data_IF_141205619305
#
_entry.id   IF_141205619305
#
_cell.length_a   1.000
_cell.length_b   1.000
_cell.length_c   1.000
_cell.angle_alpha   90.00
_cell.angle_beta   90.00
_cell.angle_gamma   90.00
#
_symmetry.space_group_name_H-M   'P 1'
#
loop_
_entity.id
_entity.type
_entity.pdbx_description
1 polymer ?
#
# COMPACT_ATOMS: atom_id res chain seq x y z
N UNK A 1 13.00 -2.33 -4.61
CA UNK A 1 13.52 -4.04 -4.68
C UNK A 1 14.28 -4.56 -4.23
N UNK A 2 13.90 -6.25 -4.23
CA UNK A 2 14.71 -6.89 -2.74
C UNK A 2 15.05 -7.70 -4.24
N UNK A 3 16.55 -7.84 -4.05
CA UNK A 3 17.67 -8.09 -4.62
C UNK A 3 18.59 -9.13 -3.36
N UNK A 4 18.68 -10.69 -4.28
CA UNK A 4 19.22 -11.75 -3.05
C UNK A 4 19.26 -11.49 -1.99
N UNK A 5 18.06 -11.36 -1.17
CA UNK A 5 17.59 -11.00 0.24
C UNK A 5 17.70 -9.75 0.78
N UNK A 6 18.44 -8.48 -0.14
CA UNK A 6 18.76 -7.22 0.84
C UNK A 6 17.60 -6.34 -0.07
N UNK A 7 17.27 -5.37 0.28
CA UNK A 7 16.28 -4.37 -0.10
C UNK A 7 17.63 -3.16 -0.70
N UNK A 8 16.70 -2.96 -2.25
CA UNK A 8 17.73 -2.38 -2.65
C UNK A 8 16.39 -0.61 -3.13
N UNK A 9 17.06 0.26 -2.79
CA UNK A 9 16.68 2.04 -3.00
C UNK A 9 17.12 2.21 -4.29
N UNK A 10 15.99 2.37 -5.11
CA UNK A 10 15.70 2.81 -6.52
C UNK A 10 15.32 3.99 -6.22
N UNK A 11 16.11 5.18 -6.97
CA UNK A 11 15.23 6.27 -7.54
C UNK A 11 14.69 6.27 -8.84
N UNK A 12 13.57 6.98 -9.00
CA UNK A 12 12.78 7.10 -9.76
C UNK A 12 11.95 8.50 -9.97
N UNK A 13 11.79 9.33 -10.69
CA UNK A 13 10.97 10.11 -11.26
C UNK A 13 9.58 9.85 -11.24
N UNK A 14 8.37 10.63 -10.70
CA UNK A 14 7.01 10.56 -10.78
C UNK A 14 6.49 11.85 -10.93
N UNK A 15 5.08 12.07 -11.34
CA UNK A 15 4.89 13.07 -11.28
C UNK A 15 3.32 13.07 -10.67
N UNK A 16 2.94 13.80 -9.61
CA UNK A 16 2.02 14.10 -8.57
C UNK A 16 1.18 15.19 -8.96
N UNK A 17 0.08 15.20 -9.98
CA UNK A 17 -1.19 16.16 -9.61
C UNK A 17 -1.98 16.06 -9.20
N UNK A 18 -2.71 17.35 -8.61
CA UNK A 18 -4.06 17.16 -8.03
C UNK A 18 -4.79 18.59 -7.56
N UNK A 19 -5.47 18.18 -7.04
CA UNK A 19 -6.39 19.15 -6.11
C UNK A 19 -6.72 19.06 -4.47
N UNK A 20 -6.76 20.26 -3.96
CA UNK A 20 -6.79 19.75 -2.37
C UNK A 20 -7.29 21.42 -1.85
N UNK A 21 -8.45 20.46 -0.84
CA UNK A 21 -9.33 21.73 -0.43
C UNK A 21 -10.19 21.40 0.88
N UNK A 22 -10.22 22.89 1.08
CA UNK A 22 -10.64 22.33 2.94
C UNK A 22 -11.69 23.61 3.32
N UNK A 23 -12.89 23.23 4.11
CA UNK A 23 -14.12 24.16 3.60
C UNK A 23 -14.69 24.02 5.37
N UNK A 24 -14.63 24.63 6.04
CA UNK A 24 -15.69 25.04 7.42
C UNK A 24 -17.02 25.81 6.84
N UNK A 25 -18.13 25.63 7.50
CA UNK A 25 -19.41 25.98 6.87
C UNK A 25 -20.05 25.83 8.36
N UNK A 26 -20.54 26.82 9.27
CA UNK A 26 -21.19 27.59 9.73
C UNK A 26 -22.72 27.31 9.86
N UNK A 27 -23.50 26.49 10.20
CA UNK A 27 -24.88 26.07 10.21
C UNK A 27 -25.48 27.22 10.61
N UNK A 28 -24.91 26.87 12.24
CA UNK A 28 -25.28 28.55 13.51
C UNK A 28 -24.27 28.01 14.59
N UNK A 29 -23.95 29.23 15.32
CA UNK A 29 -23.66 29.22 16.77
C UNK A 29 -22.52 28.00 16.68
N UNK A 30 -23.40 27.22 16.98
CA UNK A 30 -23.31 25.84 17.64
C UNK A 30 -23.25 24.84 16.67
N UNK A 31 -23.53 24.49 15.68
CA UNK A 31 -23.00 23.91 14.45
C UNK A 31 -22.22 23.78 13.13
N UNK A 32 -21.35 23.13 13.19
CA UNK A 32 -20.20 23.29 12.01
C UNK A 32 -20.35 22.04 11.60
N UNK A 33 -20.03 22.28 9.83
CA UNK A 33 -19.38 21.16 8.93
C UNK A 33 -18.11 21.70 8.58
N UNK A 34 -17.19 20.58 8.51
CA UNK A 34 -15.81 20.56 7.93
C UNK A 34 -16.23 19.22 6.67
N UNK A 35 -14.88 19.99 5.73
CA UNK A 35 -15.10 18.92 4.63
C UNK A 35 -13.53 18.86 4.08
N UNK A 36 -13.00 18.04 4.03
CA UNK A 36 -11.46 18.07 3.70
C UNK A 36 -11.42 17.24 1.83
N UNK A 37 -11.08 17.56 1.12
CA UNK A 37 -10.96 16.54 -0.23
C UNK A 37 -9.75 16.78 -0.85
N UNK A 38 -9.06 15.86 -1.11
CA UNK A 38 -7.90 15.72 -2.07
C UNK A 38 -8.24 14.91 -3.34
N UNK A 39 -8.27 15.22 -4.60
CA UNK A 39 -8.27 14.30 -6.23
C UNK A 39 -7.03 14.37 -6.29
N UNK A 40 -6.22 13.67 -6.65
CA UNK A 40 -4.36 13.41 -6.82
C UNK A 40 -4.51 12.21 -8.36
N UNK A 41 -3.84 12.80 -9.41
CA UNK A 41 -3.35 11.83 -9.82
C UNK A 41 -1.64 11.80 -9.94
N UNK A 42 -0.93 10.29 -10.03
CA UNK A 42 -0.07 10.10 -10.37
C UNK A 42 0.80 9.09 -10.64
N UNK A 43 1.83 9.59 -11.40
CA UNK A 43 2.46 8.32 -12.72
C UNK A 43 3.90 8.64 -12.17
N UNK A 44 4.57 7.18 -12.36
CA UNK A 44 5.86 7.05 -12.43
C UNK A 44 6.41 7.23 -13.83
N UNK A 45 7.34 8.36 -14.06
CA UNK A 45 7.88 8.49 -15.88
C UNK A 45 8.39 7.38 -15.90
N UNK A 46 9.95 6.97 -14.81
CA UNK A 46 10.86 6.37 -15.99
C UNK A 46 11.12 5.64 -14.70
N UNK A 47 10.87 4.21 -14.79
CA UNK A 47 11.43 3.23 -14.09
C UNK A 47 10.96 2.08 -15.12
N UNK A 48 12.33 0.93 -14.50
CA UNK A 48 12.17 -0.48 -15.08
C UNK A 48 12.83 -1.34 -13.50
N UNK A 49 12.01 -2.30 -13.41
CA UNK A 49 12.25 -2.90 -12.00
C UNK A 49 12.08 -4.68 -12.70
N UNK A 50 12.51 -5.19 -11.91
CA UNK A 50 11.77 -7.39 -11.83
C UNK A 50 11.00 -7.30 -11.01
N UNK A 51 9.74 -7.57 -11.53
CA UNK A 51 8.88 -7.70 -10.75
C UNK A 51 9.04 -9.62 -10.30
N UNK A 52 9.46 -9.45 -8.70
CA UNK A 52 9.51 -10.90 -7.97
C UNK A 52 8.69 -11.23 -8.31
N UNK A 53 7.00 -11.06 -8.14
CA UNK A 53 5.83 -11.79 -8.26
C UNK A 53 5.27 -12.54 -9.68
N UNK A 54 5.70 -12.07 -10.22
CA UNK A 54 5.25 -12.54 -11.86
C UNK A 54 6.32 -13.04 -12.10
N UNK A 55 5.88 -14.96 -12.15
CA UNK A 55 6.66 -15.58 -12.12
C UNK A 55 6.59 -16.69 -13.30
N UNK A 56 5.33 -15.56 -13.93
CA UNK A 56 4.75 -16.96 -15.38
C UNK A 56 4.47 -16.14 -16.54
N UNK A 57 5.10 -14.73 -16.42
CA UNK A 57 4.61 -13.64 -17.24
C UNK A 57 5.93 -13.77 -18.78
N UNK A 58 5.70 -13.48 -19.78
CA UNK A 58 6.12 -13.36 -20.57
C UNK A 58 7.52 -12.27 -20.50
N UNK A 59 7.74 -11.28 -19.46
CA UNK A 59 8.71 -11.30 -19.25
C UNK A 59 9.61 -11.55 -18.26
N UNK A 60 9.11 -12.93 -18.07
CA UNK A 60 10.24 -13.79 -17.16
C UNK A 60 10.95 -14.90 -18.22
N UNK A 61 10.80 -14.52 -19.39
CA UNK A 61 11.41 -15.30 -20.62
C UNK A 61 12.81 -14.28 -21.30
N UNK A 62 14.17 -15.25 -20.73
CA UNK A 62 15.46 -15.24 -21.06
C UNK A 62 15.98 -15.66 -22.19
N UNK A 63 16.72 -15.06 -23.11
CA UNK A 63 17.45 -16.31 -23.93
C UNK A 63 18.82 -16.92 -23.72
N UNK A 64 19.28 -18.36 -23.43
CA UNK A 64 20.55 -18.88 -23.30
C UNK A 64 21.79 -18.49 -23.91
N UNK A 65 22.77 -18.01 -23.71
CA UNK A 65 23.75 -17.62 -24.24
C UNK A 65 23.81 -19.14 -25.14
N UNK A 66 24.77 -18.86 -26.53
CA UNK A 66 25.01 -19.75 -27.14
C UNK A 66 25.98 -20.72 -26.81
N UNK A 67 26.75 -20.30 -25.56
CA UNK A 67 27.43 -21.68 -25.06
C UNK A 67 27.31 -22.14 -24.75
N UNK A 68 25.59 -22.52 -23.75
CA UNK A 68 24.80 -22.71 -23.43
C UNK A 68 23.71 -23.58 -24.05
N UNK A 69 24.27 -23.80 -25.01
CA UNK A 69 23.17 -24.16 -26.05
C UNK A 69 22.01 -22.97 -27.09
N UNK A 70 21.78 -22.26 -26.36
CA UNK A 70 20.85 -21.23 -26.75
C UNK A 70 19.70 -21.80 -26.70
N UNK A 71 18.23 -20.56 -27.00
CA UNK A 71 17.23 -20.99 -26.74
C UNK A 71 16.46 -20.21 -25.87
N UNK A 72 14.95 -20.10 -25.47
CA UNK A 72 14.12 -19.42 -24.93
C UNK A 72 14.23 -20.39 -23.40
N UNK A 73 14.44 -19.51 -22.46
CA UNK A 73 14.08 -20.71 -21.21
C UNK A 73 12.57 -19.71 -20.67
N UNK A 74 12.21 -20.62 -20.38
CA UNK A 74 10.30 -19.54 -19.76
C UNK A 74 10.41 -20.23 -18.35
N UNK A 75 10.19 -19.51 -17.41
CA UNK A 75 9.97 -19.87 -15.92
C UNK A 75 8.59 -20.67 -15.66
N UNK A 76 8.85 -21.83 -14.99
CA UNK A 76 7.83 -22.68 -14.81
C UNK A 76 7.91 -22.61 -13.18
N UNK A 77 7.25 -21.38 -12.70
CA UNK A 77 6.41 -21.62 -11.52
C UNK A 77 7.72 -21.11 -10.26
N UNK A 78 6.94 -21.35 -8.97
CA UNK A 78 8.22 -21.22 -7.73
C UNK A 78 9.05 -22.36 -7.47
N UNK A 79 10.44 -22.54 -7.60
CA UNK A 79 11.08 -23.79 -7.38
C UNK A 79 11.33 -24.42 -8.31
N UNK A 80 10.42 -23.84 -9.42
CA UNK A 80 10.67 -25.25 -10.53
C UNK A 80 11.92 -25.31 -11.26
N UNK A 81 12.28 -26.40 -11.83
CA UNK A 81 13.04 -26.49 -12.69
C UNK A 81 12.96 -26.06 -13.97
N UNK A 82 13.50 -25.84 -14.67
CA UNK A 82 12.92 -24.72 -16.17
C UNK A 82 13.83 -25.59 -17.10
N UNK A 83 13.33 -26.30 -18.17
CA UNK A 83 13.82 -26.70 -19.01
C UNK A 83 14.19 -26.11 -19.99
N UNK A 84 15.30 -25.73 -20.73
CA UNK A 84 15.58 -24.42 -22.00
C UNK A 84 15.27 -25.56 -23.19
N UNK A 85 14.56 -24.98 -24.50
CA UNK A 85 14.09 -25.11 -25.48
C UNK A 85 14.15 -27.04 -25.89
N UNK A 86 14.41 -26.76 -27.23
CA UNK A 86 14.60 -28.00 -27.99
C UNK A 86 16.17 -28.30 -27.66
N UNK A 87 16.58 -28.06 -27.27
CA UNK A 87 17.94 -28.67 -26.75
C UNK A 87 18.59 -28.99 -25.57
N UNK A 88 17.74 -29.03 -24.35
CA UNK A 88 17.87 -29.64 -23.65
C UNK A 88 19.66 -29.28 -22.78
N UNK A 89 19.73 -28.48 -23.11
CA UNK A 89 20.89 -27.45 -22.89
C UNK A 89 21.31 -26.82 -21.55
N UNK A 90 20.94 -27.10 -20.77
CA UNK A 90 21.09 -26.13 -19.09
C UNK A 90 19.31 -26.38 -18.63
N UNK A 91 19.80 -25.91 -17.21
CA UNK A 91 18.73 -26.22 -15.98
C UNK A 91 18.56 -24.60 -15.64
N UNK A 92 17.80 -24.30 -15.51
CA UNK A 92 17.17 -22.66 -14.86
C UNK A 92 16.68 -22.74 -13.50
N UNK A 93 17.01 -22.50 -12.70
CA UNK A 93 16.39 -22.67 -11.41
C UNK A 93 15.64 -21.19 -11.12
N UNK A 94 14.42 -21.21 -10.84
CA UNK A 94 13.85 -19.92 -9.83
C UNK A 94 14.13 -19.92 -8.12
N UNK A 95 15.17 -18.96 -8.40
CA UNK A 95 15.32 -18.64 -6.72
C UNK A 95 15.18 -17.23 -6.28
N UNK A 96 13.92 -17.23 -5.71
CA UNK A 96 13.77 -15.62 -5.16
C UNK A 96 13.27 -15.00 -6.17
N UNK A 97 12.75 -15.05 -7.15
CA UNK A 97 11.88 -14.19 -8.26
C UNK A 97 13.46 -13.97 -9.34
N UNK A 98 14.26 -15.18 -8.98
CA UNK A 98 15.62 -14.43 -9.68
C UNK A 98 15.73 -15.96 -10.57
N UNK A 99 16.94 -16.09 -11.78
CA UNK A 99 16.94 -17.12 -12.71
C UNK A 99 18.72 -17.31 -12.10
N UNK A 100 18.92 -18.66 -11.58
CA UNK A 100 19.97 -19.05 -11.44
C UNK A 100 20.05 -20.35 -12.81
N UNK A 101 21.32 -19.91 -13.53
CA UNK A 101 22.12 -20.87 -14.55
C UNK A 101 22.45 -21.53 -13.90
N UNK A 102 21.97 -23.11 -14.46
CA UNK A 102 23.37 -24.30 -13.99
C UNK A 102 23.91 -24.81 -14.86
N UNK A 103 24.99 -25.54 -14.72
CA UNK A 103 26.24 -25.74 -13.66
C UNK A 103 26.51 -24.36 -13.66
N UNK A 104 26.42 -23.20 -13.74
CA UNK A 104 27.51 -22.69 -13.92
C UNK A 104 27.59 -21.63 -12.61
N UNK A 105 26.98 -22.39 -11.41
CA UNK A 105 27.57 -21.61 -10.28
C UNK A 105 26.02 -21.09 -9.91
N UNK A 106 25.15 -21.90 -9.15
CA UNK A 106 23.47 -21.78 -8.68
C UNK A 106 23.82 -20.74 -7.35
N UNK A 107 24.85 -20.74 -6.76
CA UNK A 107 24.73 -19.99 -5.70
C UNK A 107 26.45 -18.78 -5.35
N UNK A 108 26.62 -18.68 -7.41
CA UNK A 108 27.52 -17.95 -6.98
C UNK A 108 27.25 -16.14 -7.56
N UNK A 109 28.17 -15.90 -7.98
CA UNK A 109 28.17 -14.33 -8.58
C UNK A 109 26.26 -14.18 -9.82
N UNK A 110 26.46 -15.32 -10.54
CA UNK A 110 25.33 -15.47 -11.70
C UNK A 110 24.03 -15.41 -10.88
N UNK A 111 24.18 -16.41 -9.82
CA UNK A 111 22.74 -16.62 -9.33
C UNK A 111 22.01 -14.93 -8.32
N UNK A 112 22.91 -14.20 -8.82
CA UNK A 112 22.76 -12.23 -8.50
C UNK A 112 21.40 -11.74 -9.58
N UNK A 113 21.68 -12.89 -11.14
CA UNK A 113 21.02 -12.09 -12.21
C UNK A 113 19.25 -12.28 -11.49
N UNK A 114 19.03 -10.82 -11.70
CA UNK A 114 17.88 -9.88 -10.75
C UNK A 114 16.24 -10.63 -12.18
N UNK A 115 16.82 -11.36 -13.29
CA UNK A 115 15.91 -11.65 -14.56
C UNK A 115 15.69 -10.24 -15.50
N UNK A 116 14.61 -10.26 -15.95
CA UNK A 116 14.08 -9.61 -17.04
C UNK A 116 13.27 -8.31 -16.65
N UNK A 117 14.03 -6.94 -16.41
CA UNK A 117 13.14 -6.01 -16.08
C UNK A 117 12.07 -5.19 -16.87
N UNK A 118 10.80 -4.96 -15.99
CA UNK A 118 10.08 -4.53 -16.22
C UNK A 118 9.39 -3.53 -16.45
N UNK A 119 9.50 -2.67 -17.70
CA UNK A 119 8.97 -1.11 -17.42
C UNK A 119 7.81 -1.11 -17.07
N UNK A 120 8.01 0.13 -15.58
CA UNK A 120 6.66 0.50 -14.59
C UNK A 120 6.70 2.06 -14.97
N UNK A 121 7.07 2.73 -16.46
CA UNK A 121 6.48 3.48 -16.42
C UNK A 121 4.57 3.95 -17.30
N UNK A 122 4.58 5.00 -16.49
CA UNK A 122 2.69 5.13 -16.73
C UNK A 122 2.44 4.42 -15.56
N UNK A 123 2.59 3.60 -14.93
CA UNK A 123 1.72 3.31 -13.24
C UNK A 123 1.96 4.31 -12.55
N UNK A 124 0.72 4.01 -11.90
CA UNK A 124 0.09 4.63 -10.33
C UNK A 124 1.56 4.39 -9.92
N UNK A 125 1.96 5.66 -8.68
CA UNK A 125 2.45 5.06 -7.81
C UNK A 125 1.45 4.53 -6.54
N UNK A 126 2.42 3.41 -5.95
CA UNK A 126 1.34 2.69 -4.67
C UNK A 126 1.20 3.98 -3.35
N UNK A 127 0.33 3.16 -3.01
CA UNK A 127 -0.16 3.74 -2.12
C UNK A 127 -1.15 5.41 -2.34
N UNK A 128 -1.19 5.67 -3.41
CA UNK A 128 -1.59 6.93 -4.01
C UNK A 128 -3.23 6.87 -4.24
N UNK A 129 -3.99 7.14 -2.90
CA UNK A 129 -5.48 7.19 -3.69
C UNK A 129 -5.96 8.27 -4.73
N UNK A 130 -6.46 7.99 -5.87
CA UNK A 130 -7.26 9.27 -6.47
C UNK A 130 -8.02 10.30 -5.99
N UNK A 131 -8.43 9.45 -5.13
CA UNK A 131 -9.37 10.81 -4.30
C UNK A 131 -9.50 9.89 -2.84
N UNK A 132 -9.52 11.22 -2.29
CA UNK A 132 -10.04 11.20 -0.59
C UNK A 132 -10.44 11.95 -0.26
N UNK A 133 -11.61 11.69 0.56
CA UNK A 133 -12.43 12.74 1.63
C UNK A 133 -12.98 12.52 2.87
N UNK A 134 -12.92 14.07 3.67
CA UNK A 134 -13.81 13.58 4.97
C UNK A 134 -14.76 14.66 5.09
N UNK A 135 -15.41 14.27 5.87
CA UNK A 135 -16.99 14.88 6.22
C UNK A 135 -16.99 15.08 7.79
N UNK A 136 -17.21 16.15 8.28
CA UNK A 136 -17.01 16.35 9.82
C UNK A 136 -18.00 17.24 10.17
N UNK A 137 -18.89 16.53 11.00
CA UNK A 137 -20.47 17.37 11.78
C UNK A 137 -19.92 17.63 12.80
N UNK A 138 -19.82 18.66 13.23
CA UNK A 138 -19.62 19.33 14.90
C UNK A 138 -20.69 20.47 15.26
N UNK A 139 -20.97 19.42 16.69
CA UNK A 139 -22.15 20.18 17.61
C UNK A 139 -21.95 20.53 18.84
N UNK A 140 -21.91 21.73 19.81
CA UNK A 140 -21.78 22.22 20.51
C UNK A 140 -23.02 22.43 21.34
N UNK A 141 -23.04 21.71 22.58
CA UNK A 141 -24.24 21.60 23.67
C UNK A 141 -23.79 22.59 24.87
N UNK A 142 -24.11 23.88 24.49
CA UNK A 142 -24.18 25.04 25.73
C UNK A 142 -24.90 24.25 26.94
N UNK A 143 -24.38 24.53 28.35
CA UNK A 143 -25.36 23.73 29.59
C UNK A 143 -24.77 24.92 30.78
N UNK A 144 -25.56 24.89 31.37
CA UNK A 144 -25.48 25.64 32.84
C UNK A 144 -24.30 25.43 33.82
N UNK A 145 -23.98 23.72 33.45
CA UNK A 145 -23.21 23.55 34.18
C UNK A 145 -21.46 23.37 33.23
N UNK A 146 -21.82 23.37 32.23
CA UNK A 146 -20.32 22.41 31.35
C UNK A 146 -20.99 22.51 29.75
N UNK A 147 -19.94 22.45 28.81
CA UNK A 147 -20.27 22.22 27.89
C UNK A 147 -20.03 21.03 26.84
N UNK A 148 -20.91 20.31 26.07
CA UNK A 148 -20.40 19.21 25.80
C UNK A 148 -20.29 19.69 24.00
N UNK A 149 -19.23 18.92 23.43
CA UNK A 149 -18.73 19.13 21.59
C UNK A 149 -18.94 17.40 21.58
N UNK A 150 -19.83 17.25 20.40
CA UNK A 150 -20.26 16.26 19.84
C UNK A 150 -19.43 16.46 17.76
N UNK A 151 -18.77 15.32 17.89
CA UNK A 151 -18.10 15.26 16.45
C UNK A 151 -18.43 14.00 15.84
N UNK A 152 -18.89 13.88 14.68
CA UNK A 152 -18.85 12.65 14.28
C UNK A 152 -18.07 13.10 12.36
N UNK A 153 -17.55 11.79 11.89
CA UNK A 153 -16.73 12.18 10.82
C UNK A 153 -16.67 11.05 10.15
N UNK A 154 -16.98 10.79 9.07
CA UNK A 154 -16.91 10.20 7.85
C UNK A 154 -15.84 10.51 7.02
N UNK A 155 -14.80 9.57 6.78
CA UNK A 155 -13.55 9.35 5.92
C UNK A 155 -13.69 8.33 4.73
N UNK A 156 -13.61 8.51 3.89
CA UNK A 156 -13.46 8.04 2.08
C UNK A 156 -12.21 8.11 1.94
N UNK A 157 -11.78 7.00 1.35
CA UNK A 157 -10.29 6.87 0.64
C UNK A 157 -10.37 5.79 -0.98
N UNK A 158 -10.19 6.13 -1.74
CA UNK A 158 -10.54 5.48 -3.24
C UNK A 158 -9.76 4.36 -3.13
N UNK A 159 -10.19 3.54 -3.74
CA UNK A 159 -8.83 2.17 -4.11
C UNK A 159 -7.77 2.77 -4.35
N UNK A 160 -6.63 1.97 -4.49
CA UNK A 160 -5.04 2.30 -4.91
C UNK A 160 -4.17 1.07 -4.83
N UNK A 161 -2.84 1.36 -5.55
CA UNK A 161 -2.57 0.53 -5.98
C UNK A 161 -1.33 0.04 -4.65
N UNK A 162 -1.39 -1.14 -4.50
CA UNK A 162 -0.49 -1.92 -3.10
C UNK A 162 1.35 -1.84 -3.38
N UNK A 163 1.22 -2.08 -5.36
CA UNK A 163 2.68 -1.88 -5.48
C UNK A 163 3.08 -1.32 -6.66
N UNK A 164 4.51 -0.77 -6.85
CA UNK A 164 4.59 -0.14 -8.18
C UNK A 164 4.15 -0.81 -9.28
N UNK A 165 4.01 -2.26 -9.58
CA UNK A 165 3.45 -2.74 -11.03
C UNK A 165 1.94 -2.92 -11.06
N UNK A 166 1.44 -1.70 -10.52
CA UNK A 166 -0.07 -2.16 -10.67
C UNK A 166 -0.81 -2.99 -10.54
N UNK A 167 -0.69 -4.26 -10.31
CA UNK A 167 -1.76 -5.65 -10.51
C UNK A 167 -2.69 -5.58 -9.37
N UNK A 168 -3.52 -6.26 -10.36
CA UNK A 168 -5.11 -6.12 -9.78
C UNK A 168 -5.16 -6.99 -8.47
N UNK A 169 -4.36 -8.13 -8.68
CA UNK A 169 -4.51 -8.43 -7.33
C UNK A 169 -3.98 -8.50 -6.03
N UNK A 170 -2.94 -7.27 -5.74
CA UNK A 170 -2.49 -6.41 -5.20
C UNK A 170 -3.20 -5.12 -4.87
N UNK A 171 -4.48 -5.14 -5.67
CA UNK A 171 -4.94 -3.74 -5.05
C UNK A 171 -5.31 -3.24 -3.70
N UNK A 172 -5.66 -2.11 -3.20
CA UNK A 172 -5.44 -2.49 -1.84
C UNK A 172 -7.21 -1.35 -1.76
N UNK A 173 -8.41 -2.07 -1.79
CA UNK A 173 -9.38 -1.88 -1.62
C UNK A 173 -9.83 -0.08 -1.05
N UNK A 174 -10.90 0.23 -1.90
CA UNK A 174 -11.84 1.30 -1.10
C UNK A 174 -11.75 1.10 0.58
N UNK A 175 -11.72 2.45 1.51
CA UNK A 175 -12.22 2.74 2.90
C UNK A 175 -12.64 3.68 2.59
N UNK A 176 -13.94 3.15 3.90
CA UNK A 176 -14.89 3.58 4.79
C UNK A 176 -15.04 4.08 6.16
N UNK A 177 -14.55 4.74 6.76
CA UNK A 177 -15.14 4.97 7.83
C UNK A 177 -15.64 5.92 8.74
N UNK A 178 -16.03 5.65 9.76
CA UNK A 178 -17.35 6.94 10.49
C UNK A 178 -16.39 6.45 11.89
N UNK A 179 -16.17 7.50 12.32
CA UNK A 179 -15.38 7.96 13.64
C UNK A 179 -16.24 9.15 14.42
N UNK A 180 -16.53 8.99 16.22
CA UNK A 180 -17.28 10.09 16.63
C UNK A 180 -16.51 10.09 17.91
N UNK A 181 -16.53 11.39 18.21
CA UNK A 181 -16.34 12.07 19.36
C UNK A 181 -16.89 12.71 20.76
N UNK A 182 -17.14 12.30 21.78
CA UNK A 182 -18.08 13.28 22.78
C UNK A 182 -16.71 13.87 23.87
N UNK A 183 -16.99 15.08 23.90
CA UNK A 183 -15.98 15.85 25.10
C UNK A 183 -17.25 16.91 25.60
N UNK A 184 -16.77 16.50 26.89
CA UNK A 184 -17.54 17.18 27.97
C UNK A 184 -16.30 18.25 28.83
N UNK A 185 -16.90 19.28 29.10
CA UNK A 185 -16.26 20.51 29.84
C UNK A 185 -16.97 21.39 30.32
N UNK A 186 -16.52 21.41 32.05
CA UNK A 186 -17.58 21.85 33.32
C UNK A 186 -17.21 23.26 32.88
N UNK A 187 -17.37 24.31 33.17
CA UNK A 187 -17.89 25.81 33.15
C UNK A 187 -16.62 25.93 33.86
N UNK A 188 -16.98 25.58 34.95
CA UNK A 188 -15.83 26.34 36.46
C UNK A 188 -14.26 25.28 36.60
N UNK A 189 -14.74 24.19 35.76
CA UNK A 189 -13.15 23.08 35.91
C UNK A 189 -12.29 22.67 35.39
N UNK A 190 -11.18 22.77 35.78
CA UNK A 190 -10.02 22.65 34.90
C UNK A 190 -9.87 21.41 34.36
N UNK A 191 -10.79 20.40 34.03
CA UNK A 191 -10.76 19.00 33.33
C UNK A 191 -11.84 18.63 32.58
N UNK A 192 -11.85 18.02 31.47
CA UNK A 192 -12.09 17.05 30.65
C UNK A 192 -12.58 15.88 30.83
N UNK A 193 -13.56 15.42 30.34
CA UNK A 193 -13.90 14.05 29.69
C UNK A 193 -13.98 13.56 28.33
N UNK A 194 -13.68 12.61 27.55
CA UNK A 194 -13.77 12.54 26.26
C UNK A 194 -13.71 11.26 25.51
N UNK A 195 -15.00 10.57 25.60
CA UNK A 195 -15.62 9.65 25.13
C UNK A 195 -14.88 9.22 22.87
N UNK A 196 -13.99 8.62 22.67
CA UNK A 196 -13.92 8.46 21.65
C UNK A 196 -14.71 7.12 20.88
N UNK A 197 -14.63 7.14 19.69
CA UNK A 197 -15.13 5.68 19.08
C UNK A 197 -14.01 5.88 17.24
N UNK A 198 -13.13 5.29 16.94
CA UNK A 198 -13.00 5.04 16.10
C UNK A 198 -13.69 3.86 15.31
N UNK A 199 -13.83 3.83 13.91
CA UNK A 199 -14.39 2.77 12.65
C UNK A 199 -15.50 2.33 13.47
N UNK A 200 -16.78 2.87 13.65
CA UNK A 200 -17.56 2.21 14.58
C UNK A 200 -18.39 1.34 13.50
N UNK A 201 -18.01 1.67 11.92
CA UNK A 201 -18.67 0.26 11.23
C UNK A 201 -18.47 -0.95 11.85
N UNK A 202 -17.23 -1.26 12.28
CA UNK A 202 -15.98 -2.23 12.47
C UNK A 202 -15.72 -2.70 11.11
N UNK A 203 -15.56 -2.48 9.91
CA UNK A 203 -15.26 -2.60 8.83
C UNK A 203 -13.33 -2.76 8.52
N UNK A 204 -13.43 -4.08 8.18
CA UNK A 204 -11.78 -4.34 7.88
C UNK A 204 -11.60 -4.40 6.88
N UNK A 205 -10.47 -3.62 6.30
CA UNK A 205 -9.90 -3.29 4.71
C UNK A 205 -8.54 -4.12 5.11
N UNK A 206 -7.77 -4.18 3.81
CA UNK A 206 -6.51 -4.64 3.57
C UNK A 206 -5.72 -3.02 3.45
N UNK A 207 -4.75 -2.59 4.53
CA UNK A 207 -4.62 -1.34 4.26
C UNK A 207 -2.59 -1.69 3.81
N UNK A 208 -2.11 -2.09 3.41
CA UNK A 208 -0.88 -2.57 1.96
C UNK A 208 -0.90 -3.88 2.36
N UNK A 209 0.02 -3.95 1.03
CA UNK A 209 0.55 -4.88 0.40
C UNK A 209 2.06 -5.25 1.07
N UNK A 210 2.66 -6.13 1.00
CA UNK A 210 3.93 -6.56 1.33
C UNK A 210 4.30 -7.88 1.13
N UNK A 211 5.58 -7.54 0.09
CA UNK A 211 5.49 -8.14 -0.85
C UNK A 211 6.57 -9.40 -0.43
N UNK A 212 7.36 -10.60 0.35
CA UNK A 212 8.55 -11.06 0.78
C UNK A 212 9.49 -11.04 -0.20
N UNK A 213 11.13 -10.91 0.08
CA UNK A 213 11.56 -12.14 -1.07
C UNK A 213 11.47 -13.73 -1.61
N UNK A 214 11.97 -13.67 -2.39
CA UNK A 214 11.61 -15.04 -2.72
C UNK A 214 12.80 -16.11 -1.70
N UNK A 215 13.61 -15.36 -0.56
CA UNK A 215 14.03 -16.23 0.36
C UNK A 215 13.15 -16.55 1.16
N UNK A 216 12.15 -15.54 1.43
CA UNK A 216 10.55 -15.81 2.08
C UNK A 216 9.64 -16.62 1.38
N UNK A 217 10.06 -17.34 0.10
CA UNK A 217 9.12 -18.15 -0.65
C UNK A 217 8.16 -17.30 -1.49
N UNK A 218 8.53 -15.72 -1.90
CA UNK A 218 7.52 -15.09 -2.49
C UNK A 218 6.47 -15.04 -1.81
N UNK A 219 6.34 -15.17 -0.96
CA UNK A 219 4.81 -14.75 -0.24
C UNK A 219 4.66 -13.49 -0.33
N UNK A 220 3.30 -13.07 -0.23
CA UNK A 220 2.43 -11.83 -0.21
C UNK A 220 1.64 -11.82 0.95
N UNK A 221 1.83 -10.98 1.90
CA UNK A 221 1.26 -10.28 2.98
C UNK A 221 0.77 -9.44 3.46
N UNK A 222 -0.69 -9.30 3.52
CA UNK A 222 -1.55 -7.68 4.13
C UNK A 222 -1.41 -7.57 5.14
N UNK A 223 -1.38 -6.43 5.44
CA UNK A 223 -2.03 -5.58 6.70
C UNK A 223 -3.08 -5.11 6.68
N UNK A 224 -4.13 -5.55 7.58
CA UNK A 224 -5.84 -5.46 8.07
C UNK A 224 -5.75 -3.94 8.67
N UNK A 225 -6.70 -3.06 8.17
CA UNK A 225 -7.12 -1.83 9.17
C UNK A 225 -7.62 -2.73 10.57
N UNK A 226 -7.23 -1.32 11.84
CA UNK A 226 -7.91 -1.10 13.04
C UNK A 226 -9.34 -1.93 12.92
N UNK A 227 -10.06 -2.81 13.90
CA UNK A 227 -11.41 -2.84 14.51
C UNK A 227 -11.74 -1.35 14.99
N UNK A 228 -13.16 -2.00 15.59
CA UNK A 228 -13.61 -0.65 16.02
C UNK A 228 -12.70 -0.70 17.47
N UNK A 229 -12.36 0.90 17.60
CA UNK A 229 -11.75 1.05 18.89
C UNK A 229 -12.72 1.77 19.78
N UNK A 230 -12.34 1.56 21.22
CA UNK A 230 -13.28 2.87 21.81
C UNK A 230 -12.22 3.84 23.03
N UNK A 231 -12.16 4.34 23.38
CA UNK A 231 -11.24 5.72 24.11
C UNK A 231 -11.81 6.08 25.19
N UNK A 232 -11.74 6.57 26.31
CA UNK A 232 -11.77 7.21 27.26
C UNK A 232 -10.58 8.42 27.96
N UNK A 233 -10.41 9.63 27.64
CA UNK A 233 -9.87 10.23 28.39
C UNK A 233 -10.50 11.13 29.05
N UNK A 234 -9.25 11.14 30.32
CA UNK A 234 -9.63 12.25 31.48
C UNK A 234 -8.36 13.13 31.21
N UNK A 235 -8.43 14.34 31.01
CA UNK A 235 -7.56 15.58 31.21
C UNK A 235 -7.59 16.77 32.76
N UNK A 236 -7.14 17.35 32.89
CA UNK A 236 -6.75 18.39 33.77
C UNK A 236 -5.82 19.41 33.51
N UNK A 237 -5.98 20.57 33.76
CA UNK A 237 -4.97 21.78 33.48
C UNK A 237 -4.90 22.14 34.68
N UNK A 238 -3.39 22.28 35.14
CA UNK A 238 -3.23 22.83 36.41
C UNK A 238 -2.72 24.70 36.55
#
# INVERSE_FOLDING_TARGET
SIVNAGSRNVNTDAEVSGLEGNMVLFLNETTSVDVTLLKAESEITNLSLVNPTNINNATSRTMLPAALGGGLVQQLGQGGVLTVGATDAGLVYKFAGYLCLEPFNPFGAGCGNPGIPVDVSGNKLPQSPELSYSIGLNKDFIGENGNTRARIVYRYMSEREGTVYNQPHLQVPEHKFIDATVTYRPNDGNWFVRLEAKNLGDDRYIGSWYLASGLQGGNKFATVTDPRTWGLTFGTTF
#
